data_IF_750153621949
#
_entry.id   IF_750153621949
#
_cell.length_a   1.000
_cell.length_b   1.000
_cell.length_c   1.000
_cell.angle_alpha   90.00
_cell.angle_beta   90.00
_cell.angle_gamma   90.00
#
_symmetry.space_group_name_H-M   'P 1'
#
loop_
_entity.id
_entity.type
_entity.pdbx_description
1 polymer ?
#
# COMPACT_ATOMS: atom_id res chain seq x y z
N UNK A 1 -66.93 -31.56 -45.87
CA UNK A 1 -65.66 -31.13 -45.30
C UNK A 1 -65.55 -30.99 -43.64
N UNK A 2 -64.74 -31.40 -42.64
CA UNK A 2 -64.73 -31.63 -41.29
C UNK A 2 -63.69 -30.06 -40.49
N UNK A 3 -64.56 -28.98 -40.42
CA UNK A 3 -63.72 -28.12 -39.96
C UNK A 3 -62.86 -28.23 -38.41
N UNK A 4 -61.72 -28.31 -38.63
CA UNK A 4 -61.25 -28.89 -37.28
C UNK A 4 -60.86 -27.36 -36.09
N UNK A 5 -61.67 -27.34 -35.63
CA UNK A 5 -61.59 -26.28 -34.46
C UNK A 5 -60.47 -25.64 -33.40
N UNK A 6 -59.46 -25.53 -34.59
CA UNK A 6 -58.04 -25.02 -33.23
C UNK A 6 -58.54 -24.35 -31.65
N UNK A 7 -58.24 -24.57 -30.79
CA UNK A 7 -58.62 -24.19 -29.47
C UNK A 7 -57.10 -23.31 -28.99
N UNK A 8 -57.52 -21.95 -29.31
CA UNK A 8 -56.38 -21.16 -28.78
C UNK A 8 -56.20 -21.42 -27.14
N UNK A 9 -55.22 -21.38 -26.71
CA UNK A 9 -54.73 -21.57 -25.59
C UNK A 9 -54.39 -19.76 -24.93
N UNK A 10 -55.19 -19.36 -24.29
CA UNK A 10 -55.09 -18.17 -24.10
C UNK A 10 -53.96 -17.64 -23.36
N UNK A 11 -53.20 -16.31 -23.80
CA UNK A 11 -51.75 -16.07 -22.75
C UNK A 11 -52.34 -15.54 -21.86
N UNK A 12 -52.16 -16.33 -21.04
CA UNK A 12 -52.50 -15.34 -19.35
C UNK A 12 -51.37 -14.02 -19.61
N UNK A 13 -51.62 -12.81 -19.69
CA UNK A 13 -50.58 -11.85 -18.91
C UNK A 13 -51.09 -11.29 -17.72
N UNK A 14 -49.59 -10.76 -17.38
CA UNK A 14 -48.92 -10.70 -16.17
C UNK A 14 -50.09 -9.32 -15.64
N UNK A 15 -50.25 -9.97 -14.29
CA UNK A 15 -51.00 -8.54 -13.42
C UNK A 15 -50.05 -7.65 -13.11
N UNK A 16 -51.10 -6.28 -12.57
CA UNK A 16 -49.90 -5.41 -12.13
C UNK A 16 -49.27 -5.97 -10.60
N UNK A 17 -50.35 -6.50 -9.77
CA UNK A 17 -50.07 -7.06 -8.55
C UNK A 17 -49.11 -8.03 -8.83
N UNK A 18 -48.76 -8.99 -9.98
CA UNK A 18 -47.58 -9.68 -9.31
C UNK A 18 -46.43 -9.00 -10.21
N UNK A 19 -46.61 -7.66 -11.40
CA UNK A 19 -44.90 -6.89 -11.26
C UNK A 19 -44.76 -6.12 -9.91
N UNK A 20 -45.51 -5.84 -9.30
CA UNK A 20 -45.58 -5.06 -7.92
C UNK A 20 -44.72 -5.82 -6.89
N UNK A 21 -45.30 -6.59 -6.49
CA UNK A 21 -44.27 -7.95 -5.60
C UNK A 21 -43.26 -7.96 -5.95
N UNK A 22 -42.70 -8.60 -7.35
CA UNK A 22 -41.60 -8.77 -7.79
C UNK A 22 -40.78 -7.53 -7.64
N UNK A 23 -40.79 -6.18 -8.12
CA UNK A 23 -40.24 -4.75 -7.17
C UNK A 23 -39.88 -4.83 -5.98
N UNK A 24 -40.84 -5.36 -5.32
CA UNK A 24 -41.00 -5.02 -3.92
C UNK A 24 -39.86 -6.20 -3.25
N UNK A 25 -39.84 -7.42 -3.77
CA UNK A 25 -38.90 -8.80 -3.76
C UNK A 25 -37.39 -8.41 -3.81
N UNK A 26 -37.25 -7.94 -4.94
CA UNK A 26 -35.92 -7.26 -5.63
C UNK A 26 -35.45 -6.15 -4.87
N UNK A 27 -36.51 -5.08 -4.89
CA UNK A 27 -35.64 -3.91 -3.39
C UNK A 27 -35.22 -4.77 -2.13
N UNK A 28 -35.77 -5.33 -1.71
CA UNK A 28 -35.67 -6.19 -0.23
C UNK A 28 -34.48 -6.70 -0.66
N UNK A 29 -34.26 -7.47 -1.39
CA UNK A 29 -33.05 -8.28 -1.62
C UNK A 29 -31.72 -7.46 -2.09
N UNK A 30 -31.89 -6.53 -2.96
CA UNK A 30 -30.80 -5.44 -3.28
C UNK A 30 -30.46 -4.44 -1.42
N UNK A 31 -31.23 -4.49 -0.89
CA UNK A 31 -30.76 -3.91 0.17
C UNK A 31 -30.44 -4.58 0.85
N UNK A 32 -30.54 -5.75 1.24
CA UNK A 32 -29.44 -6.43 2.02
C UNK A 32 -28.29 -6.92 1.60
N UNK A 33 -28.05 -7.38 0.34
CA UNK A 33 -26.68 -7.06 -0.50
C UNK A 33 -25.58 -6.25 -0.13
N UNK A 34 -26.36 -4.86 -0.37
CA UNK A 34 -25.72 -3.80 -0.01
C UNK A 34 -24.73 -4.25 1.71
N UNK A 35 -25.56 -3.95 2.35
CA UNK A 35 -25.28 -4.01 3.94
C UNK A 35 -24.01 -4.91 4.15
N UNK A 36 -23.91 -5.94 3.35
CA UNK A 36 -22.93 -6.97 4.03
C UNK A 36 -21.59 -6.70 2.79
N UNK A 37 -21.46 -6.34 1.91
CA UNK A 37 -20.21 -5.96 0.93
C UNK A 37 -19.68 -5.19 1.17
N UNK A 38 -19.78 -4.19 2.45
CA UNK A 38 -18.64 -3.08 2.99
C UNK A 38 -17.62 -3.62 4.03
N UNK A 39 -18.84 -4.64 5.04
CA UNK A 39 -18.22 -5.34 6.07
C UNK A 39 -17.17 -6.45 5.49
N UNK A 40 -17.53 -7.47 4.26
CA UNK A 40 -16.38 -8.50 3.52
C UNK A 40 -15.25 -7.41 3.27
N UNK A 41 -15.93 -6.33 2.50
CA UNK A 41 -14.30 -5.41 1.69
C UNK A 41 -13.44 -4.97 3.10
N UNK A 42 -13.88 -4.47 3.91
CA UNK A 42 -13.43 -4.49 5.42
C UNK A 42 -12.50 -5.26 5.91
N UNK A 43 -13.16 -6.34 6.30
CA UNK A 43 -12.30 -7.71 6.35
C UNK A 43 -10.72 -8.06 5.34
N UNK A 44 -11.22 -8.40 4.01
CA UNK A 44 -10.71 -8.28 3.13
C UNK A 44 -9.13 -7.77 3.45
N UNK A 45 -9.15 -6.37 3.32
CA UNK A 45 -8.19 -5.32 3.52
C UNK A 45 -7.70 -5.73 4.63
N UNK A 46 -7.73 -5.76 6.26
CA UNK A 46 -7.62 -5.59 6.68
C UNK A 46 -6.27 -7.10 6.74
N UNK A 47 -7.30 -8.16 6.02
CA UNK A 47 -6.45 -9.32 6.37
C UNK A 47 -5.14 -9.55 5.55
N UNK A 48 -5.66 -8.80 4.29
CA UNK A 48 -3.93 -8.91 3.74
C UNK A 48 -3.06 -7.87 4.20
N UNK A 49 -3.42 -6.50 4.54
CA UNK A 49 -2.73 -5.84 5.27
C UNK A 49 -1.80 -6.20 6.35
N UNK A 50 -2.69 -7.39 7.44
CA UNK A 50 -1.96 -7.85 8.23
C UNK A 50 -0.91 -9.12 7.78
N UNK A 51 -1.18 -10.17 6.90
CA UNK A 51 -0.46 -11.12 6.09
C UNK A 51 0.63 -9.95 5.70
N UNK A 52 0.67 -9.17 4.84
CA UNK A 52 2.01 -8.61 4.85
C UNK A 52 3.01 -7.63 5.90
N UNK A 53 1.72 -7.10 6.99
CA UNK A 53 2.87 -6.85 8.32
C UNK A 53 3.55 -8.04 8.53
N UNK A 54 3.21 -9.12 8.87
CA UNK A 54 3.89 -10.77 9.56
C UNK A 54 5.16 -10.85 8.45
N UNK A 55 4.81 -10.70 7.01
CA UNK A 55 5.80 -11.21 6.35
C UNK A 55 6.72 -10.33 6.28
N UNK A 56 6.97 -8.80 6.04
CA UNK A 56 7.86 -7.43 6.58
C UNK A 56 8.48 -7.55 8.17
N UNK A 57 7.95 -7.68 9.38
CA UNK A 57 8.57 -8.59 10.59
C UNK A 57 9.17 -9.00 10.42
N UNK A 58 8.77 -10.39 9.62
CA UNK A 58 9.88 -11.89 9.67
C UNK A 58 10.99 -11.50 8.86
N UNK A 59 11.15 -10.60 7.72
CA UNK A 59 11.67 -9.92 6.80
C UNK A 59 12.90 -8.35 7.78
N UNK A 60 12.39 -8.08 8.60
CA UNK A 60 13.16 -7.14 9.70
C UNK A 60 13.86 -7.94 10.93
N UNK A 61 12.90 -9.23 11.30
CA UNK A 61 13.74 -9.73 12.27
C UNK A 61 14.81 -10.52 11.42
N UNK A 62 14.82 -11.07 10.26
CA UNK A 62 16.08 -11.90 9.56
C UNK A 62 17.34 -10.57 9.34
N UNK A 63 17.06 -9.78 9.01
CA UNK A 63 17.93 -8.42 9.05
C UNK A 63 18.47 -7.94 10.48
N UNK A 64 17.96 -7.50 11.48
CA UNK A 64 18.40 -7.86 12.00
C UNK A 64 19.42 -8.68 12.71
N UNK A 65 18.51 -10.27 12.86
CA UNK A 65 19.83 -10.69 12.73
C UNK A 65 20.64 -11.42 11.98
N UNK A 66 21.21 -10.60 11.11
CA UNK A 66 22.13 -10.74 10.16
C UNK A 66 23.03 -9.23 10.63
N UNK A 67 22.83 -8.34 10.49
CA UNK A 67 23.44 -6.92 10.78
C UNK A 67 23.51 -6.45 12.22
N UNK A 68 22.93 -6.75 13.22
CA UNK A 68 22.61 -6.28 14.51
C UNK A 68 21.98 -5.63 15.22
N UNK A 69 21.78 -4.93 14.20
CA UNK A 69 20.35 -3.82 13.94
C UNK A 69 19.48 -3.59 13.46
N UNK A 70 18.57 -2.70 13.44
CA UNK A 70 17.33 -3.03 13.07
C UNK A 70 17.27 -1.87 11.62
N UNK A 71 16.70 -1.98 10.28
CA UNK A 71 16.67 -1.13 9.25
C UNK A 71 17.00 0.25 9.23
N UNK A 72 17.51 1.15 9.13
CA UNK A 72 17.52 2.38 8.71
C UNK A 72 16.04 2.99 9.03
N UNK A 73 15.67 3.81 9.44
CA UNK A 73 14.72 4.72 8.88
C UNK A 73 14.64 5.97 8.39
N UNK A 74 13.65 6.73 7.87
CA UNK A 74 13.81 8.05 7.28
C UNK A 74 13.50 9.07 8.99
N UNK A 75 14.22 9.74 9.26
CA UNK A 75 13.49 10.29 10.54
C UNK A 75 12.91 11.48 10.20
N UNK A 76 12.91 11.70 8.76
CA UNK A 76 11.94 13.06 8.98
C UNK A 76 10.39 12.79 8.28
N UNK A 77 10.37 11.32 7.92
CA UNK A 77 9.26 11.30 7.49
C UNK A 77 8.71 9.49 7.28
N UNK A 78 8.48 8.97 8.08
CA UNK A 78 8.11 7.52 8.37
C UNK A 78 7.41 6.84 6.75
N UNK A 79 7.00 7.50 5.83
CA UNK A 79 5.95 6.99 4.70
C UNK A 79 7.54 7.00 4.08
N UNK A 80 8.14 7.80 4.05
CA UNK A 80 9.04 7.81 2.97
C UNK A 80 10.56 7.65 3.29
N UNK A 81 10.46 6.02 3.70
CA UNK A 81 11.22 5.61 4.82
C UNK A 81 12.18 4.44 3.23
N UNK A 82 13.28 4.40 3.47
CA UNK A 82 14.06 3.11 3.07
C UNK A 82 14.20 1.55 3.12
N UNK A 83 12.93 1.23 3.58
CA UNK A 83 12.59 -0.33 3.80
C UNK A 83 12.33 -1.21 3.08
N UNK A 84 12.21 -0.85 1.71
CA UNK A 84 12.52 -1.39 0.51
C UNK A 84 14.01 -1.28 -0.04
N UNK A 85 14.77 -0.98 0.35
CA UNK A 85 16.04 -1.40 -0.35
C UNK A 85 16.80 -1.65 0.65
N UNK A 86 16.60 -1.74 2.06
CA UNK A 86 17.07 -2.23 3.54
C UNK A 86 16.58 -3.72 3.31
N UNK A 87 15.30 -4.22 2.93
CA UNK A 87 14.99 -5.40 2.99
C UNK A 87 15.43 -6.27 1.90
N UNK A 88 15.42 -5.69 0.20
CA UNK A 88 15.75 -6.11 -1.15
C UNK A 88 17.00 -6.04 -1.39
N UNK A 89 18.19 -4.98 -0.92
CA UNK A 89 19.50 -5.31 -1.00
C UNK A 89 19.64 -4.32 -2.52
N UNK A 90 20.78 -3.22 -1.85
CA UNK A 90 21.26 -2.75 -3.26
C UNK A 90 22.12 -3.04 -3.83
N UNK A 91 23.04 -2.58 -4.88
CA UNK A 91 24.46 -2.68 -5.42
C UNK A 91 24.95 -1.71 -5.23
N UNK A 92 25.73 -1.31 -4.66
CA UNK A 92 26.77 0.36 -4.35
C UNK A 92 28.28 -0.20 -5.47
N UNK A 93 28.24 0.82 -6.21
CA UNK A 93 29.27 1.43 -6.68
C UNK A 93 30.23 3.11 -6.52
N UNK A 94 31.40 2.26 -5.48
CA UNK A 94 32.20 3.22 -4.89
C UNK A 94 32.51 4.36 -6.00
N UNK A 95 33.09 4.32 -7.18
CA UNK A 95 33.83 4.66 -8.00
C UNK A 95 33.01 5.78 -8.67
N UNK A 96 31.62 5.60 -8.54
CA UNK A 96 30.32 6.30 -8.82
C UNK A 96 29.86 6.92 -8.28
N UNK A 97 29.90 6.76 -6.62
CA UNK A 97 29.03 6.96 -5.68
C UNK A 97 27.46 6.82 -5.63
N UNK A 98 26.97 5.65 -6.21
CA UNK A 98 25.87 5.59 -6.84
C UNK A 98 25.23 4.13 -6.16
N UNK A 99 23.91 3.88 -6.48
CA UNK A 99 23.30 3.19 -5.70
C UNK A 99 22.22 1.92 -6.96
N UNK A 100 22.38 0.79 -6.89
CA UNK A 100 21.56 0.73 -8.20
C UNK A 100 20.28 -0.49 -7.83
N UNK A 101 19.25 -0.17 -7.64
CA UNK A 101 18.50 -1.11 -7.60
C UNK A 101 18.72 -2.37 -8.25
N UNK A 102 18.49 -3.77 -8.16
CA UNK A 102 18.99 -4.67 -8.92
C UNK A 102 17.70 -5.31 -9.28
N UNK A 103 16.80 -5.07 -9.20
CA UNK A 103 15.02 -5.86 -9.76
C UNK A 103 15.12 -5.16 -10.92
N UNK A 104 14.93 -3.65 -10.97
CA UNK A 104 14.45 -2.42 -11.45
C UNK A 104 15.43 -1.96 -12.68
N UNK A 105 16.42 -2.18 -12.14
CA UNK A 105 18.06 -1.23 -12.36
C UNK A 105 18.49 0.34 -12.49
N UNK A 106 16.98 0.94 -11.79
CA UNK A 106 17.19 2.13 -11.29
C UNK A 106 18.91 2.97 -10.79
N UNK A 107 19.11 3.81 -11.14
CA UNK A 107 20.75 4.00 -10.49
C UNK A 107 20.47 5.29 -9.92
N UNK A 108 20.53 5.22 -8.35
CA UNK A 108 20.48 6.56 -7.37
C UNK A 108 21.73 7.14 -7.46
N UNK A 109 21.48 8.51 -7.20
CA UNK A 109 22.73 9.12 -6.60
C UNK A 109 22.58 9.59 -5.22
N UNK A 110 23.60 9.02 -4.60
CA UNK A 110 23.32 9.82 -2.92
C UNK A 110 22.47 11.34 -2.33
N UNK A 111 22.74 12.20 -3.53
CA UNK A 111 22.01 13.16 -3.54
C UNK A 111 20.37 12.76 -3.27
N UNK A 112 20.08 12.47 -3.84
CA UNK A 112 18.62 12.00 -4.48
C UNK A 112 18.03 10.89 -2.93
N UNK A 113 19.07 9.93 -2.84
CA UNK A 113 18.66 9.24 -1.57
C UNK A 113 18.36 10.19 -0.45
N UNK A 114 19.35 11.20 -0.07
CA UNK A 114 19.32 11.82 0.83
C UNK A 114 17.87 13.06 0.79
N UNK A 115 17.52 13.34 -0.64
CA UNK A 115 16.44 13.88 -0.69
C UNK A 115 14.95 12.81 -0.24
N UNK A 116 14.99 11.67 -0.93
CA UNK A 116 13.78 10.70 -0.10
C UNK A 116 13.61 10.54 0.87
N UNK A 117 15.26 9.93 0.96
CA UNK A 117 15.08 8.98 2.29
C UNK A 117 15.51 9.60 3.77
N UNK A 118 15.95 10.63 3.63
CA UNK A 118 16.83 11.91 4.62
C UNK A 118 17.95 10.51 5.40
N UNK A 119 18.27 9.57 4.35
CA UNK A 119 19.23 8.97 4.59
C UNK A 119 20.90 9.05 3.58
N UNK A 120 22.01 8.33 3.80
CA UNK A 120 23.24 8.86 3.09
C UNK A 120 23.40 7.48 2.08
N UNK A 121 22.61 6.93 2.29
CA UNK A 121 22.86 5.39 1.42
C UNK A 121 21.79 4.43 2.32
N UNK A 122 22.48 3.33 1.91
CA UNK A 122 21.94 1.62 2.03
C UNK A 122 22.69 1.03 3.23
N UNK A 123 22.23 0.38 4.11
CA UNK A 123 23.33 -0.68 4.70
C UNK A 123 23.42 -2.19 3.99
N UNK A 124 22.36 -2.23 3.65
CA UNK A 124 22.20 -3.35 2.98
C UNK A 124 22.50 -3.45 1.23
N UNK A 125 24.01 -3.52 1.18
CA UNK A 125 24.57 -3.06 -0.18
C UNK A 125 25.44 -4.82 -0.47
N UNK A 126 25.47 -5.05 -1.51
CA UNK A 126 26.47 -5.51 -2.26
C UNK A 126 27.15 -4.94 -3.79
N UNK A 127 28.45 -5.24 -4.28
CA UNK A 127 29.36 -5.24 -5.33
C UNK A 127 28.70 -5.43 -6.44
N UNK A 128 27.90 -6.80 -5.90
CA UNK A 128 27.49 -7.72 -7.22
C UNK A 128 26.04 -8.10 -6.80
N UNK A 129 25.15 -9.42 -8.02
CA UNK A 129 24.19 -9.84 -7.42
C UNK A 129 24.15 -11.07 -6.80
N UNK A 130 25.06 -11.91 -6.90
CA UNK A 130 25.51 -12.96 -5.94
C UNK A 130 25.77 -12.83 -4.48
N UNK A 131 26.34 -11.46 -4.59
CA UNK A 131 26.53 -10.92 -2.64
C UNK A 131 25.37 -10.24 -2.01
N UNK A 132 24.24 -9.88 -2.84
CA UNK A 132 22.77 -9.29 -2.03
C UNK A 132 22.34 -10.34 -1.46
N UNK A 133 21.81 -9.62 -0.06
CA UNK A 133 21.39 -10.37 0.96
C UNK A 133 19.61 -10.14 0.72
N UNK A 134 19.21 -10.86 0.43
CA UNK A 134 17.70 -10.59 0.01
C UNK A 134 16.62 -10.97 1.40
N UNK A 135 16.07 -10.47 2.04
CA UNK A 135 15.24 -10.61 3.13
C UNK A 135 13.96 -10.42 2.90
N UNK A 136 13.61 -9.96 2.15
CA UNK A 136 11.95 -9.76 1.46
C UNK A 136 12.13 -9.91 -0.42
N UNK A 137 10.99 -10.33 -0.54
CA UNK A 137 10.50 -10.36 -2.13
C UNK A 137 9.32 -9.99 -2.30
N UNK A 138 9.66 -8.80 -2.98
CA UNK A 138 8.21 -7.72 -3.24
C UNK A 138 7.63 -8.35 -4.49
N UNK A 139 6.42 -8.05 -4.45
CA UNK A 139 5.33 -8.09 -5.57
C UNK A 139 4.93 -6.98 -6.15
N UNK A 140 4.52 -6.48 -7.00
CA UNK A 140 3.87 -5.52 -7.73
C UNK A 140 2.87 -4.80 -7.19
N UNK A 141 2.11 -5.76 -5.97
CA UNK A 141 0.86 -5.06 -5.36
C UNK A 141 1.74 -4.86 -3.89
N UNK A 142 3.03 -4.98 -3.69
CA UNK A 142 3.68 -4.26 -1.98
C UNK A 142 4.74 -3.48 -2.21
N UNK A 143 5.15 -2.75 -4.21
CA UNK A 143 6.18 -2.05 -3.82
C UNK A 143 4.94 -0.94 -4.78
N UNK A 144 5.42 0.49 -5.06
CA UNK A 144 4.95 1.45 -5.72
C UNK A 144 5.93 2.07 -5.88
N UNK A 145 5.86 2.48 -7.14
CA UNK A 145 7.22 3.19 -7.92
C UNK A 145 6.75 4.71 -7.69
N UNK A 146 7.97 6.04 -7.31
CA UNK A 146 7.48 7.24 -6.85
C UNK A 146 8.75 8.17 -8.18
N UNK A 147 8.12 8.80 -8.81
CA UNK A 147 9.11 10.17 -9.18
C UNK A 147 8.07 11.45 -9.68
N UNK A 148 8.73 12.42 -9.81
CA UNK A 148 8.48 13.55 -10.27
C UNK A 148 7.22 13.84 -11.66
N UNK A 149 7.36 12.55 -12.41
CA UNK A 149 6.73 12.58 -13.14
C UNK A 149 5.33 11.74 -13.10
N UNK A 150 4.96 11.13 -11.89
CA UNK A 150 3.38 10.50 -11.25
C UNK A 150 2.89 11.69 -11.49
N UNK A 151 1.93 11.26 -12.41
CA UNK A 151 0.90 12.02 -12.93
C UNK A 151 -0.05 12.31 -12.37
N UNK A 152 -2.07 12.79 -12.65
CA UNK A 152 -2.86 12.64 -12.41
C UNK A 152 -3.90 11.22 -12.46
N UNK A 153 -3.34 10.65 -14.01
CA UNK A 153 -3.74 9.41 -14.46
C UNK A 153 -2.58 8.51 -14.35
N UNK A 154 -1.87 8.19 -13.81
CA UNK A 154 -0.99 7.18 -13.04
C UNK A 154 -1.57 6.40 -12.08
N UNK A 155 -1.59 5.34 -12.30
CA UNK A 155 -1.92 4.24 -11.36
C UNK A 155 -0.82 3.71 -9.73
N UNK A 156 -0.72 2.98 -9.47
CA UNK A 156 0.37 3.11 -8.87
C UNK A 156 1.16 1.67 -9.38
N UNK A 157 0.44 1.06 -10.68
CA UNK A 157 1.48 0.29 -11.41
C UNK A 157 1.18 1.41 -13.16
N UNK A 158 2.55 2.11 -12.59
CA UNK A 158 3.07 3.27 -13.17
C UNK A 158 3.25 2.80 -14.57
N UNK A 159 3.58 3.74 -15.57
CA UNK A 159 3.72 3.78 -17.10
C UNK A 159 5.30 3.12 -17.16
N UNK A 160 5.15 2.52 -18.80
CA UNK A 160 6.22 1.72 -19.13
C UNK A 160 7.98 2.73 -19.10
N UNK A 161 7.70 3.93 -19.23
CA UNK A 161 9.05 4.95 -19.36
C UNK A 161 9.78 5.03 -17.89
N UNK A 162 11.16 4.59 -18.17
CA UNK A 162 11.60 5.25 -16.49
C UNK A 162 12.45 6.30 -16.59
N UNK A 163 12.50 6.63 -15.82
CA UNK A 163 12.92 8.36 -15.10
C UNK A 163 13.82 8.27 -14.21
N UNK A 164 14.54 9.48 -14.10
CA UNK A 164 16.03 9.25 -13.61
C UNK A 164 16.14 9.57 -12.09
N UNK A 165 14.57 10.14 -11.20
CA UNK A 165 14.49 10.13 -10.23
C UNK A 165 13.58 9.06 -9.71
N UNK A 166 13.30 8.33 -10.35
CA UNK A 166 12.22 7.22 -9.67
C UNK A 166 12.81 6.65 -8.66
N UNK A 167 12.20 6.07 -7.27
CA UNK A 167 12.20 5.76 -6.12
C UNK A 167 11.36 4.67 -6.18
N UNK A 168 11.67 3.46 -5.39
CA UNK A 168 10.33 2.30 -4.84
C UNK A 168 10.59 2.46 -3.38
N UNK A 169 8.91 2.74 -2.54
CA UNK A 169 8.72 2.43 -1.68
C UNK A 169 8.07 1.16 -1.33
N UNK A 170 8.04 0.34 -0.23
CA UNK A 170 7.18 -1.09 0.35
C UNK A 170 5.93 -0.32 0.44
N UNK A 171 4.70 -0.39 -0.04
CA UNK A 171 3.56 -0.62 0.00
C UNK A 171 2.86 -1.46 0.80
N UNK A 172 1.59 -1.26 1.01
CA UNK A 172 0.49 -2.04 1.87
C UNK A 172 -0.15 -2.66 0.48
N UNK A 173 -0.43 -3.68 0.41
CA UNK A 173 -1.20 -4.30 -0.62
C UNK A 173 -2.50 -4.05 -0.97
N UNK A 174 -3.14 -2.77 -0.35
CA UNK A 174 -4.09 -1.76 -0.11
C UNK A 174 -3.62 -0.40 -0.89
N UNK A 175 -4.18 -0.42 -2.01
CA UNK A 175 -4.00 1.23 -2.66
C UNK A 175 -4.54 2.26 -1.88
N UNK A 176 -3.97 3.57 -1.81
CA UNK A 176 -4.52 4.92 -1.08
C UNK A 176 -6.29 4.94 -2.27
N UNK A 177 -7.06 5.25 -2.19
CA UNK A 177 -8.07 5.15 -2.91
C UNK A 177 -7.49 7.02 -4.11
N UNK A 178 -7.96 7.03 -5.34
CA UNK A 178 -7.20 7.90 -6.01
C UNK A 178 -8.32 9.40 -5.88
N UNK A 179 -9.31 9.36 -5.71
CA UNK A 179 -10.80 10.52 -5.43
C UNK A 179 -10.38 11.07 -4.23
N UNK A 180 -9.22 10.46 -3.41
CA UNK A 180 -9.33 11.30 -2.07
C UNK A 180 -7.50 12.45 -1.93
N UNK A 181 -7.92 13.47 -1.55
CA UNK A 181 -7.16 14.48 -1.39
C UNK A 181 -5.95 14.31 -0.01
N UNK A 182 -6.38 13.10 0.46
CA UNK A 182 -5.39 13.10 1.81
C UNK A 182 -4.41 12.40 1.97
N UNK A 183 -4.02 12.24 0.52
CA UNK A 183 -2.53 11.29 0.05
C UNK A 183 -1.60 11.44 0.96
N UNK A 184 -0.98 10.13 1.01
CA UNK A 184 -0.40 9.92 2.24
C UNK A 184 1.64 10.40 1.76
N UNK A 185 1.33 10.39 0.54
CA UNK A 185 3.29 10.48 -0.19
C UNK A 185 2.60 11.73 -0.49
N UNK A 186 3.79 12.46 -0.48
CA UNK A 186 4.30 14.22 -1.83
C UNK A 186 5.74 13.39 -2.05
N UNK A 187 6.25 13.40 -3.50
CA UNK A 187 7.49 13.98 -3.42
C UNK A 187 7.49 14.82 -4.73
N UNK A 188 8.89 16.02 -4.38
CA UNK A 188 9.01 16.66 -4.76
C UNK A 188 8.17 18.15 -4.61
N UNK A 189 7.38 17.98 -3.42
CA UNK A 189 5.74 18.83 -3.60
C UNK A 189 4.62 18.66 -4.23
N UNK A 190 4.81 17.12 -5.50
CA UNK A 190 3.87 17.03 -6.35
C UNK A 190 3.14 15.46 -5.19
N UNK A 191 1.84 14.88 -5.57
CA UNK A 191 1.31 14.19 -5.09
C UNK A 191 1.13 12.42 -5.51
N UNK A 192 1.62 11.85 -5.25
CA UNK A 192 1.27 10.20 -5.81
C UNK A 192 0.36 9.92 -5.22
N UNK A 193 -0.41 10.08 -6.45
CA UNK A 193 -1.68 9.07 -5.92
C UNK A 193 -1.72 7.39 -5.85
N UNK A 194 -2.05 7.07 -4.80
CA UNK A 194 -2.64 5.53 -5.09
C UNK A 194 -1.66 4.80 -4.32
N UNK A 195 -0.55 5.46 -3.99
CA UNK A 195 0.61 5.15 -2.96
C UNK A 195 -0.21 4.93 -1.57
N UNK A 196 0.28 4.04 -1.07
CA UNK A 196 0.22 3.68 0.26
C UNK A 196 1.09 3.18 1.20
N UNK A 197 2.23 3.71 1.66
CA UNK A 197 3.49 3.32 1.81
C UNK A 197 3.03 2.83 3.14
N UNK A 198 4.01 1.66 3.72
CA UNK A 198 4.62 1.35 5.33
C UNK A 198 5.42 1.99 5.58
N UNK A 199 4.47 2.35 7.13
CA UNK A 199 5.58 3.58 7.50
C UNK A 199 6.12 2.98 8.51
N UNK A 200 7.05 3.19 9.05
CA UNK A 200 8.23 2.37 9.46
C UNK A 200 9.44 3.58 10.68
N UNK A 201 9.36 2.93 11.68
CA UNK A 201 10.39 4.30 12.79
C UNK A 201 11.00 3.47 13.66
N UNK A 202 12.57 3.68 13.63
CA UNK A 202 13.41 2.88 14.74
C UNK A 202 14.44 3.92 15.44
N UNK A 203 14.80 3.76 16.60
CA UNK A 203 15.56 4.31 17.57
C UNK A 203 14.60 5.56 18.45
N UNK A 204 15.01 6.84 18.17
CA UNK A 204 14.34 8.00 18.83
C UNK A 204 13.20 8.41 18.19
N UNK A 205 12.77 8.17 17.49
CA UNK A 205 11.53 8.09 16.58
C UNK A 205 10.67 7.14 17.14
N UNK A 206 10.72 5.83 17.74
CA UNK A 206 9.59 5.03 18.42
C UNK A 206 8.76 5.79 19.56
N UNK A 207 7.73 5.47 19.14
CA UNK A 207 6.58 5.62 20.40
C UNK A 207 6.24 4.36 21.19
N UNK A 208 5.55 3.81 20.03
CA UNK A 208 5.18 2.44 21.31
C UNK A 208 5.52 1.15 21.48
N UNK A 209 6.80 0.82 20.71
CA UNK A 209 7.47 -0.47 20.66
C UNK A 209 9.16 -0.11 20.98
N UNK A 210 9.36 0.81 22.32
CA UNK A 210 10.55 0.95 23.10
C UNK A 210 11.49 0.22 22.50
N UNK A 211 12.74 0.39 22.12
CA UNK A 211 13.85 -0.31 22.13
C UNK A 211 13.62 -1.44 21.01
N UNK A 212 12.54 -1.21 20.34
CA UNK A 212 12.24 -2.33 18.79
C UNK A 212 12.19 -1.14 17.82
N UNK A 213 10.72 -1.17 17.04
CA UNK A 213 11.05 -0.38 15.60
C UNK A 213 8.97 -0.23 15.97
N UNK A 214 8.60 0.78 14.88
CA UNK A 214 7.00 0.84 15.13
C UNK A 214 7.10 0.28 13.53
N UNK A 215 6.30 -0.09 12.92
CA UNK A 215 5.90 -0.37 11.56
C UNK A 215 3.99 -0.33 11.65
N UNK A 216 3.96 0.45 10.89
CA UNK A 216 2.30 0.35 10.64
C UNK A 216 1.99 0.90 9.34
N UNK A 217 0.82 0.74 8.78
CA UNK A 217 -0.26 0.62 7.50
C UNK A 217 -1.16 1.70 8.38
N UNK A 218 -1.86 2.65 7.29
CA UNK A 218 -2.77 3.62 7.06
C UNK A 218 -4.43 3.32 6.11
N UNK A 219 -5.16 2.34 6.17
CA UNK A 219 -5.93 1.72 5.20
C UNK A 219 -7.52 2.80 5.09
N UNK A 220 -7.72 3.32 4.02
CA UNK A 220 -9.19 3.46 3.75
C UNK A 220 -10.72 2.79 3.95
N UNK A 221 -11.90 2.34 4.84
CA UNK A 221 -12.21 1.74 4.66
C UNK A 221 -13.44 2.65 4.89
N UNK A 222 -14.50 3.14 3.69
CA UNK A 222 -15.34 4.02 3.75
C UNK A 222 -14.53 5.89 3.91
N UNK A 223 -15.14 6.18 4.79
CA UNK A 223 -14.49 7.91 5.06
C UNK A 223 -13.96 7.55 6.45
N UNK A 224 -13.31 6.24 6.55
CA UNK A 224 -12.27 6.13 7.51
C UNK A 224 -10.96 5.39 7.22
N UNK A 225 -10.15 6.24 7.75
CA UNK A 225 -8.54 5.73 7.91
C UNK A 225 -8.38 5.15 9.06
N UNK A 226 -8.12 3.58 8.92
CA UNK A 226 -7.92 2.68 10.01
C UNK A 226 -6.49 2.84 9.95
N UNK A 227 -5.74 2.47 11.12
CA UNK A 227 -4.59 1.68 11.23
C UNK A 227 -4.41 0.39 11.50
N UNK A 228 -3.51 -0.22 11.17
CA UNK A 228 -3.11 -1.68 11.29
C UNK A 228 -1.27 -1.34 11.83
N UNK A 229 -1.00 -1.91 12.76
CA UNK A 229 0.37 -1.73 13.25
C UNK A 229 1.31 -2.93 14.47
N UNK A 230 2.15 -2.96 14.14
CA UNK A 230 2.98 -3.88 15.02
C UNK A 230 3.14 -4.17 16.44
N UNK A 231 2.03 -2.81 16.59
CA UNK A 231 2.14 -2.62 18.81
C UNK A 231 0.65 -2.74 19.36
N UNK A 232 -0.55 -3.33 18.31
CA UNK A 232 -1.66 -3.12 18.70
C UNK A 232 -2.56 -4.35 18.01
N UNK A 233 -2.86 -5.56 18.12
CA UNK A 233 -3.78 -6.53 17.67
C UNK A 233 -4.66 -5.96 17.00
N UNK A 234 -5.50 -5.13 17.78
CA UNK A 234 -6.63 -4.15 16.86
C UNK A 234 -6.49 -3.39 15.86
N UNK A 235 -7.62 -3.10 14.94
CA UNK A 235 -7.43 -1.80 13.96
C UNK A 235 -7.83 -0.75 14.89
N UNK A 236 -7.69 0.60 14.90
CA UNK A 236 -7.47 1.30 15.28
C UNK A 236 -8.12 3.30 14.50
N UNK A 237 -8.69 3.73 15.07
CA UNK A 237 -8.38 4.88 14.25
C UNK A 237 -7.61 6.16 14.13
N UNK A 238 -6.93 6.76 13.25
CA UNK A 238 -5.90 7.22 12.76
C UNK A 238 -5.58 8.80 13.92
N UNK A 239 -6.64 8.80 14.47
CA UNK A 239 -7.39 10.11 15.31
C UNK A 239 -6.31 9.98 16.81
N UNK A 240 -6.56 7.92 16.97
CA UNK A 240 -5.47 7.57 18.31
C UNK A 240 -4.66 7.30 17.60
N UNK A 241 -3.72 7.68 16.43
CA UNK A 241 -2.31 7.55 16.39
C UNK A 241 -1.72 8.56 17.14
N UNK A 242 -0.25 8.51 17.46
CA UNK A 242 0.89 9.73 18.50
C UNK A 242 0.35 10.69 17.12
N UNK A 243 0.45 12.09 17.95
CA UNK A 243 0.44 12.99 17.39
C UNK A 243 2.04 13.36 16.82
N UNK A 244 3.32 12.92 17.52
CA UNK A 244 4.34 12.68 17.03
C UNK A 244 4.31 12.07 15.26
N UNK A 245 3.61 10.90 14.89
CA UNK A 245 3.57 10.54 13.27
C UNK A 245 2.73 11.35 12.67
N UNK A 246 1.87 11.92 13.05
CA UNK A 246 0.68 12.84 12.10
C UNK A 246 1.49 14.46 12.15
N UNK A 247 2.45 14.73 12.85
CA UNK A 247 3.17 15.91 12.00
C UNK A 247 3.77 15.84 10.57
N UNK A 248 2.93 16.56 10.10
CA UNK A 248 3.03 16.81 8.62
C UNK A 248 4.56 18.48 9.24
N UNK A 249 5.74 18.20 8.63
CA UNK A 249 6.27 19.29 8.10
C UNK A 249 5.41 20.47 7.87
N UNK A 250 4.86 21.27 8.10
CA UNK A 250 4.42 22.68 7.17
C UNK A 250 5.66 22.51 6.68
N UNK A 251 6.54 22.27 5.54
CA UNK A 251 7.24 23.11 4.49
C UNK A 251 6.38 23.97 3.70
#
# INVERSE_FOLDING_TARGET
MKNLTGKSRGRRGFTLVELLVVIVIIGILASLMVGLSGTASRKMRESRTRAELVAIETAIGAYKSKFGHYPPCNPKDPALNSLYYELTGCLYSPARKTFRDPKVGTVMKVQAIKEHFGVEGFINTARSERELKQFYEPTAKTVSRISEEHGDDDSAEGPKKHHADEVHVLCVPVPWPLERDDQPVRHHGKVAKGVNPWRYVVGQSVVNNIGKYDLWAEIVVGDEVLVISNWRKETFSREQLSRYYKKKKRN
#
